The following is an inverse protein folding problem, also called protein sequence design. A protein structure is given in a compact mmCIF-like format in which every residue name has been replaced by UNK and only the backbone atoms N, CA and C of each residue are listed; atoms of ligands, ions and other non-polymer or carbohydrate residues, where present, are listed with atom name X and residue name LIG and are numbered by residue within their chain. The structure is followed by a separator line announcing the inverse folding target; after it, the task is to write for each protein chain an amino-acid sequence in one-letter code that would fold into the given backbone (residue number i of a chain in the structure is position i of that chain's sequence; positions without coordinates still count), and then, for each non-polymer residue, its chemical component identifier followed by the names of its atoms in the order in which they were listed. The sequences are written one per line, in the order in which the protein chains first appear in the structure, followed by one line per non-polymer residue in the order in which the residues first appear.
data_IF_124776963898
#
_entry.id   IF_124776963898
#
_cell.length_a   1.000
_cell.length_b   1.000
_cell.length_c   1.000
_cell.angle_alpha   90.00
_cell.angle_beta   90.00
_cell.angle_gamma   90.00
#
_symmetry.space_group_name_H-M   'P 1'
#
loop_
_entity.id
_entity.type
_entity.pdbx_description
1 polymer ?
#
# COMPACT_ATOMS: atom_id res chain seq x y z
N UNK A 1 15.64 -13.04 9.47
CA UNK A 1 16.96 -12.71 8.55
C UNK A 1 17.15 -11.58 8.53
N UNK A 2 16.90 -10.89 9.70
CA UNK A 2 17.65 -9.15 9.59
C UNK A 2 18.14 -9.22 10.59
N UNK A 3 19.41 -9.09 10.54
CA UNK A 3 20.75 -8.42 11.40
C UNK A 3 20.62 -7.37 11.84
N UNK A 4 20.92 -7.04 12.91
CA UNK A 4 21.14 -5.16 13.46
C UNK A 4 22.48 -5.19 12.86
N UNK A 5 22.75 -3.75 12.78
CA UNK A 5 23.40 -2.87 12.40
C UNK A 5 24.72 -3.22 13.58
N UNK A 6 25.93 -3.04 13.19
CA UNK A 6 26.97 -3.12 14.71
C UNK A 6 26.93 -1.68 15.08
N UNK A 7 27.06 -1.77 16.08
CA UNK A 7 27.43 -0.30 17.34
C UNK A 7 27.99 0.28 16.39
N UNK A 8 29.01 0.14 15.90
CA UNK A 8 29.94 1.24 15.06
C UNK A 8 29.51 1.75 14.21
N UNK A 9 28.86 1.01 13.41
CA UNK A 9 28.04 1.31 11.81
C UNK A 9 26.68 2.66 12.30
N UNK A 10 25.51 1.76 13.11
CA UNK A 10 24.68 2.26 13.96
C UNK A 10 25.06 3.93 14.80
N UNK A 11 26.08 3.95 15.48
CA UNK A 11 26.07 5.26 16.11
C UNK A 11 27.18 6.35 15.19
N UNK A 12 28.25 5.70 14.46
CA UNK A 12 28.94 6.83 13.89
C UNK A 12 27.96 7.35 12.15
N UNK A 13 27.57 6.29 11.49
CA UNK A 13 27.01 6.70 10.26
C UNK A 13 25.55 6.51 10.22
N UNK A 14 24.52 6.29 11.57
CA UNK A 14 23.40 6.11 10.88
C UNK A 14 22.65 7.58 12.03
N UNK A 15 23.02 6.36 13.57
CA UNK A 15 22.40 7.34 14.40
C UNK A 15 22.68 9.19 14.63
N UNK A 16 24.18 9.65 14.27
CA UNK A 16 24.40 10.83 14.30
C UNK A 16 24.35 11.58 12.91
N UNK A 17 24.71 10.94 11.79
CA UNK A 17 24.48 11.54 10.82
C UNK A 17 23.08 11.67 9.85
N UNK A 18 22.44 10.43 9.93
CA UNK A 18 21.51 10.07 9.44
C UNK A 18 20.20 10.22 10.07
N UNK A 19 20.11 9.52 11.34
CA UNK A 19 18.85 9.99 11.94
C UNK A 19 18.73 10.69 12.79
N UNK A 20 19.59 11.85 13.00
CA UNK A 20 19.54 13.07 14.09
C UNK A 20 19.33 14.19 13.20
N UNK A 21 19.88 13.83 12.57
CA UNK A 21 19.70 14.99 11.34
C UNK A 21 19.35 15.49 9.94
N UNK A 22 19.57 14.05 9.36
CA UNK A 22 18.45 13.68 7.99
C UNK A 22 17.00 13.42 7.76
N UNK A 23 16.46 12.82 8.87
CA UNK A 23 15.40 12.10 8.77
C UNK A 23 14.25 13.00 9.17
N UNK A 24 12.91 12.87 8.55
CA UNK A 24 12.07 13.89 9.09
C UNK A 24 11.48 13.14 10.54
N UNK A 25 11.07 14.39 11.15
CA UNK A 25 10.46 13.87 12.98
C UNK A 25 9.39 12.37 12.49
N UNK A 26 8.61 12.80 11.48
CA UNK A 26 7.34 11.78 11.27
C UNK A 26 8.24 10.23 10.84
N UNK A 27 9.06 10.51 9.78
CA UNK A 27 9.71 9.34 9.62
C UNK A 27 10.48 8.64 10.97
N UNK A 28 11.27 9.82 11.64
CA UNK A 28 12.09 8.92 12.31
C UNK A 28 11.37 8.67 13.71
N UNK A 29 9.88 9.00 13.78
CA UNK A 29 8.72 8.42 15.04
C UNK A 29 7.96 6.98 14.41
N UNK A 30 7.99 6.75 12.88
CA UNK A 30 7.38 5.40 12.41
C UNK A 30 8.71 4.50 12.82
N UNK A 31 9.84 5.00 12.64
CA UNK A 31 11.15 3.82 12.79
C UNK A 31 11.08 3.38 14.58
N UNK A 32 11.09 4.24 15.30
CA UNK A 32 11.09 4.12 16.43
C UNK A 32 10.08 3.67 17.09
N UNK A 33 8.46 3.80 16.80
CA UNK A 33 7.38 3.17 17.41
C UNK A 33 7.23 1.86 16.51
N UNK A 34 8.11 1.04 15.44
CA UNK A 34 7.88 -0.03 15.21
C UNK A 34 8.89 -0.87 15.32
N UNK A 35 8.94 -2.25 16.09
CA UNK A 35 9.93 -3.00 16.83
C UNK A 35 9.95 -4.28 15.86
N UNK A 36 11.30 -5.03 15.58
CA UNK A 36 11.06 -6.34 15.19
C UNK A 36 12.07 -7.10 16.97
N UNK A 37 11.58 -7.75 16.86
CA UNK A 37 12.19 -8.64 18.15
C UNK A 37 11.73 -7.69 19.65
N UNK A 38 11.04 -7.22 19.67
CA UNK A 38 11.23 -5.86 20.82
C UNK A 38 11.92 -4.71 20.91
N UNK A 39 12.77 -4.55 19.41
CA UNK A 39 13.86 -3.39 19.34
C UNK A 39 13.54 -2.34 17.95
N UNK A 40 13.37 -1.40 18.08
CA UNK A 40 13.21 -0.82 16.90
C UNK A 40 14.00 -0.27 15.91
N UNK A 41 13.20 -0.52 14.82
CA UNK A 41 12.98 -0.73 13.11
C UNK A 41 14.76 -0.01 12.87
N UNK A 42 15.38 0.88 13.50
CA UNK A 42 16.20 2.07 13.47
C UNK A 42 17.35 0.82 13.82
N UNK A 43 17.54 0.31 14.49
CA UNK A 43 18.69 -1.11 14.63
C UNK A 43 19.10 -1.81 13.29
N UNK A 44 18.06 -2.08 12.52
CA UNK A 44 18.20 -3.03 11.75
C UNK A 44 18.14 -2.71 9.76
N UNK A 45 17.74 -1.19 10.19
CA UNK A 45 17.51 -0.52 9.16
C UNK A 45 17.61 1.03 8.79
N UNK A 46 17.96 2.09 7.44
CA UNK A 46 17.92 2.97 7.35
C UNK A 46 17.26 3.29 6.18
N UNK A 47 16.34 4.52 6.30
CA UNK A 47 15.32 4.72 5.03
C UNK A 47 15.98 5.27 4.05
N UNK A 48 15.74 4.62 2.89
CA UNK A 48 16.50 5.28 1.60
C UNK A 48 15.55 6.32 1.49
N UNK A 49 14.76 5.45 0.92
CA UNK A 49 13.05 6.82 0.21
C UNK A 49 11.85 5.95 1.16
N UNK A 50 10.69 7.04 0.65
CA UNK A 50 9.58 6.63 0.91
C UNK A 50 8.71 7.28 0.02
N UNK A 51 7.39 6.53 0.01
CA UNK A 51 5.93 6.44 -0.96
C UNK A 51 5.02 6.43 -0.32
N UNK A 52 3.99 6.45 -1.10
CA UNK A 52 2.59 5.67 -0.94
C UNK A 52 2.30 5.56 -2.30
N UNK A 53 1.26 4.23 -2.19
CA UNK A 53 0.50 3.71 -3.10
C UNK A 53 -0.76 4.38 -2.90
N UNK A 54 -0.94 3.93 -3.87
CA UNK A 54 -2.63 4.52 -4.36
C UNK A 54 -3.34 4.20 -6.07
N UNK A 55 -4.08 4.57 -6.37
CA UNK A 55 -4.49 4.13 -8.05
C UNK A 55 -4.80 5.12 -8.21
N UNK A 56 -3.47 4.84 -9.42
CA UNK A 56 -3.41 5.76 -10.52
C UNK A 56 -4.64 5.94 -11.74
N UNK A 57 -5.45 6.88 -12.57
CA UNK A 57 -6.34 6.18 -13.46
C UNK A 57 -6.62 7.73 -14.56
N UNK A 58 -6.83 7.43 -15.68
CA UNK A 58 -7.50 8.34 -16.36
C UNK A 58 -8.65 8.90 -16.69
N UNK A 59 -8.56 9.97 -16.46
CA UNK A 59 -9.90 11.12 -16.34
C UNK A 59 -10.36 11.02 -17.56
N UNK A 60 -10.69 10.51 -18.38
CA UNK A 60 -10.62 10.46 -19.91
C UNK A 60 -12.14 9.35 -19.71
N UNK A 61 -11.64 8.29 -18.72
CA UNK A 61 -12.14 6.74 -18.44
C UNK A 61 -12.72 6.29 -17.23
N UNK A 62 -12.29 6.96 -16.48
CA UNK A 62 -12.02 6.49 -15.00
C UNK A 62 -12.85 7.99 -14.04
N UNK A 63 -14.32 7.77 -13.76
CA UNK A 63 -14.19 8.95 -12.75
C UNK A 63 -13.49 9.06 -11.34
N UNK A 64 -13.55 10.09 -10.64
CA UNK A 64 -12.97 10.68 -9.18
C UNK A 64 -13.36 9.41 -8.52
N UNK A 65 -14.98 9.35 -7.92
CA UNK A 65 -15.80 8.84 -7.33
C UNK A 65 -15.04 6.79 -7.75
N UNK A 66 -14.78 6.40 -8.71
CA UNK A 66 -14.86 5.22 -9.19
C UNK A 66 -13.54 4.80 -8.84
N UNK A 67 -12.61 6.08 -8.57
CA UNK A 67 -11.02 5.77 -8.68
C UNK A 67 -10.87 6.35 -7.12
N UNK A 68 -11.86 6.50 -6.53
CA UNK A 68 -11.69 6.38 -4.89
C UNK A 68 -11.79 5.10 -4.03
N UNK A 69 -12.09 4.22 -4.51
CA UNK A 69 -12.35 3.19 -3.74
C UNK A 69 -11.58 1.96 -4.61
N UNK A 70 -11.20 0.45 -3.74
CA UNK A 70 -10.92 -0.42 -4.12
C UNK A 70 -11.32 -1.43 -5.08
N UNK A 71 -12.96 -1.31 -4.67
CA UNK A 71 -13.82 -1.57 -5.84
C UNK A 71 -14.08 -1.78 -7.55
N UNK A 72 -12.99 -0.63 -7.68
CA UNK A 72 -12.25 -0.50 -8.69
C UNK A 72 -12.23 -1.89 -9.55
N UNK A 73 -11.22 -2.51 -9.08
CA UNK A 73 -10.68 -3.92 -9.12
C UNK A 73 -11.94 -4.62 -10.05
N UNK A 74 -12.89 -4.93 -9.27
CA UNK A 74 -14.46 -5.45 -9.67
C UNK A 74 -15.34 -4.75 -10.77
N UNK A 75 -14.61 -3.64 -10.92
CA UNK A 75 -16.04 -2.78 -11.78
C UNK A 75 -15.65 -3.58 -13.34
N UNK A 76 -16.73 -4.43 -13.37
CA UNK A 76 -17.13 -5.12 -15.14
C UNK A 76 -16.96 -3.88 -15.89
N UNK A 77 -16.79 -2.50 -16.12
CA UNK A 77 -16.52 -1.17 -17.14
C UNK A 77 -15.38 -1.20 -17.31
N UNK A 78 -14.29 -1.87 -16.58
CA UNK A 78 -12.86 -1.36 -16.10
C UNK A 78 -12.34 -3.14 -16.45
N UNK A 79 -13.26 -3.63 -17.00
CA UNK A 79 -12.29 -5.17 -17.56
C UNK A 79 -11.25 -5.50 -18.23
N UNK A 80 -10.00 -6.30 -17.97
CA UNK A 80 -9.04 -6.30 -18.84
C UNK A 80 -8.42 -4.70 -18.74
N UNK A 81 -8.69 -3.41 -18.07
CA UNK A 81 -8.24 -2.10 -17.81
C UNK A 81 -7.80 -1.61 -16.64
N UNK A 82 -7.25 -3.00 -15.68
CA UNK A 82 -6.80 -2.04 -14.81
C UNK A 82 -5.51 -2.99 -14.03
N UNK A 83 -4.32 -2.51 -13.72
CA UNK A 83 -3.38 -3.56 -13.15
C UNK A 83 -3.55 -3.57 -11.47
N UNK A 84 -2.67 -4.67 -10.87
CA UNK A 84 -2.73 -4.84 -9.37
C UNK A 84 -1.09 -5.32 -9.43
N UNK A 85 -0.28 -4.52 -7.76
CA UNK A 85 0.57 -5.00 -8.08
C UNK A 85 0.93 -6.01 -7.81
N UNK A 86 2.04 -7.54 -7.98
CA UNK A 86 2.35 -8.50 -8.38
C UNK A 86 3.28 -8.67 -6.78
N UNK A 87 2.86 -8.08 -6.04
CA UNK A 87 2.78 -8.38 -4.61
C UNK A 87 1.83 -8.47 -3.58
N UNK A 88 2.24 -10.17 -2.96
CA UNK A 88 1.38 -10.93 -1.82
C UNK A 88 0.70 -9.49 -0.60
N UNK A 89 1.91 -8.05 -0.45
CA UNK A 89 1.23 -7.45 0.87
C UNK A 89 0.52 -6.25 0.00
N UNK A 90 0.94 -5.83 -0.73
CA UNK A 90 -0.06 -4.85 -1.52
C UNK A 90 -1.38 -5.56 -2.49
N UNK A 91 -1.32 -6.53 -2.64
CA UNK A 91 -2.64 -7.13 -3.51
C UNK A 91 -3.47 -7.85 -2.32
N UNK A 92 -3.06 -7.96 -1.06
CA UNK A 92 -4.16 -8.25 0.52
C UNK A 92 -4.33 -6.89 0.59
N UNK A 93 -3.86 -5.72 0.33
CA UNK A 93 -3.91 -3.94 1.03
C UNK A 93 -5.51 -3.96 -0.14
N UNK A 94 -4.67 -4.16 -1.42
CA UNK A 94 -6.22 -3.63 -1.89
C UNK A 94 -7.08 -4.04 -2.04
N UNK A 95 -7.07 -5.80 -1.79
CA UNK A 95 -8.10 -6.51 -1.52
C UNK A 95 -9.09 -6.42 -0.24
N UNK A 96 -8.55 -6.55 0.65
CA UNK A 96 -9.10 -6.04 1.81
C UNK A 96 -9.88 -4.28 1.64
N UNK A 97 -9.66 -3.52 1.22
CA UNK A 97 -9.75 -2.49 0.71
C UNK A 97 -10.94 -2.08 -0.03
N UNK A 98 -11.51 -3.29 -0.99
CA UNK A 98 -12.53 -3.70 -1.61
C UNK A 98 -13.29 -4.38 -0.99
N UNK A 99 -12.90 -5.31 -0.37
CA UNK A 99 -13.74 -6.45 0.25
C UNK A 99 -14.86 -4.97 1.29
N UNK A 100 -13.93 -4.94 2.51
CA UNK A 100 -14.47 -3.76 3.20
C UNK A 100 -14.86 -2.55 2.87
N UNK A 101 -14.82 -2.22 1.60
CA UNK A 101 -15.45 -0.66 1.13
C UNK A 101 -15.92 -0.05 1.85
N UNK A 102 -17.25 -1.12 2.10
CA UNK A 102 -18.10 -0.33 2.68
C UNK A 102 -18.25 0.11 3.97
N UNK A 103 -17.98 -0.80 5.01
CA UNK A 103 -17.91 -0.28 6.05
C UNK A 103 -17.03 0.73 6.64
N UNK A 104 -15.65 0.57 5.55
CA UNK A 104 -13.83 1.94 5.73
C UNK A 104 -14.53 2.74 5.82
N UNK A 105 -15.64 3.10 4.66
CA UNK A 105 -16.59 4.61 3.80
C UNK A 105 -17.42 4.72 5.06
N UNK A 106 -18.48 3.94 5.93
CA UNK A 106 -19.16 4.35 6.06
C UNK A 106 -18.99 5.34 7.56
N UNK A 107 -20.26 6.59 7.68
CA UNK A 107 -20.42 7.32 8.56
C UNK A 107 -19.64 6.59 10.21
N UNK A 108 -20.18 5.92 10.58
CA UNK A 108 -20.28 4.94 11.53
C UNK A 108 -18.64 4.88 11.89
N UNK A 109 -18.21 3.96 10.92
CA UNK A 109 -16.45 3.84 11.24
C UNK A 109 -15.58 5.35 10.55
N UNK A 110 -16.21 6.57 10.22
CA UNK A 110 -15.08 7.34 9.92
C UNK A 110 -15.05 8.45 10.77
N UNK A 111 -15.90 8.55 11.57
CA UNK A 111 -16.31 9.35 12.90
C UNK A 111 -15.75 8.71 13.82
N UNK A 112 -15.35 7.48 14.23
CA UNK A 112 -14.72 6.95 15.78
C UNK A 112 -13.54 7.55 15.79
N UNK A 113 -13.61 8.17 17.36
CA UNK A 113 -12.44 8.78 17.78
C UNK A 113 -10.90 8.03 17.65
N UNK A 114 -10.71 7.04 17.12
CA UNK A 114 -10.00 6.06 17.21
C UNK A 114 -9.79 5.35 15.42
N UNK A 115 -10.30 6.42 14.35
CA UNK A 115 -10.38 5.70 12.92
C UNK A 115 -9.00 5.13 12.85
N UNK A 116 -8.36 6.16 13.27
CA UNK A 116 -6.71 5.65 12.54
C UNK A 116 -6.00 4.57 13.01
N UNK A 117 -6.75 4.05 14.00
CA UNK A 117 -5.65 2.94 14.65
C UNK A 117 -6.64 1.78 14.29
N UNK A 118 -8.14 1.89 14.20
CA UNK A 118 -9.11 0.88 13.72
C UNK A 118 -8.92 0.79 12.10
N UNK A 119 -8.18 1.69 11.17
CA UNK A 119 -8.59 1.82 9.89
C UNK A 119 -7.65 0.61 9.46
N UNK A 120 -6.02 1.01 10.59
CA UNK A 120 -5.25 0.31 10.55
C UNK A 120 -4.84 -1.14 11.07
N UNK A 121 -5.78 -1.64 12.00
CA UNK A 121 -6.28 -2.75 12.49
C UNK A 121 -6.86 -3.35 11.18
N UNK A 122 -7.95 -2.91 10.52
CA UNK A 122 -8.59 -3.95 9.35
C UNK A 122 -7.71 -4.13 8.08
N UNK A 123 -7.02 -3.20 7.49
CA UNK A 123 -6.27 -3.20 6.80
C UNK A 123 -4.93 -4.20 6.81
N UNK A 124 -4.55 -3.76 7.81
CA UNK A 124 -3.22 -5.45 8.24
C UNK A 124 -4.35 -6.31 9.17
N UNK A 125 -5.06 -6.57 8.90
CA UNK A 125 -5.79 -8.15 9.35
C UNK A 125 -5.18 -9.43 8.41
N UNK A 126 -4.21 -9.92 9.10
CA UNK A 126 -3.77 -11.52 8.40
C UNK A 126 -4.47 -12.47 9.57
N UNK A 127 -5.20 -12.44 9.47
CA UNK A 127 -6.14 -13.26 10.04
C UNK A 127 -6.30 -14.71 9.58
N UNK A 128 -6.86 -15.62 9.64
CA UNK A 128 -7.24 -17.25 8.38
C UNK A 128 -8.55 -16.47 7.79
N UNK A 129 -9.46 -16.07 8.11
CA UNK A 129 -10.58 -15.86 7.99
C UNK A 129 -10.64 -14.51 6.75
N UNK A 130 -9.70 -13.38 7.10
CA UNK A 130 -9.62 -12.57 6.25
C UNK A 130 -8.44 -12.85 4.82
N UNK A 131 -8.12 -14.31 5.36
CA UNK A 131 -6.89 -14.31 3.98
C UNK A 131 -8.03 -15.36 3.21
N UNK A 132 -8.66 -15.96 3.67
CA UNK A 132 -9.69 -16.87 3.05
C UNK A 132 -10.75 -16.21 2.13
N UNK A 133 -11.29 -15.11 2.77
CA UNK A 133 -12.03 -13.74 2.33
C UNK A 133 -11.19 -13.24 1.47
N UNK A 134 -9.53 -12.94 1.30
CA UNK A 134 -8.91 -12.32 0.30
C UNK A 134 -8.93 -13.47 -1.31
N UNK A 135 -8.16 -14.46 -0.84
CA UNK A 135 -8.49 -15.36 -1.72
C UNK A 135 -9.62 -15.82 -2.95
N UNK A 136 -10.40 -15.87 -2.09
CA UNK A 136 -11.97 -15.74 -2.69
C UNK A 136 -12.22 -14.87 -3.50
N UNK A 137 -11.88 -13.49 -3.30
CA UNK A 137 -12.17 -12.39 -3.95
C UNK A 137 -10.94 -12.65 -5.28
N UNK A 138 -9.89 -12.47 -4.91
CA UNK A 138 -9.29 -12.47 -5.78
C UNK A 138 -9.33 -13.44 -7.18
N UNK A 139 -9.34 -14.63 -6.61
CA UNK A 139 -9.87 -15.63 -7.77
C UNK A 139 -11.33 -15.27 -8.72
N UNK A 140 -12.07 -14.84 -8.00
CA UNK A 140 -13.21 -13.50 -8.58
C UNK A 140 -12.66 -13.02 -9.57
N UNK A 141 -11.82 -11.87 -9.12
CA UNK A 141 -11.50 -10.59 -9.74
C UNK A 141 -10.47 -10.64 -10.70
N UNK A 142 -9.40 -12.16 -10.70
CA UNK A 142 -8.53 -11.97 -11.71
C UNK A 142 -8.03 -11.96 -13.00
N UNK A 143 -9.72 -12.53 -13.62
CA UNK A 143 -9.88 -12.37 -15.30
C UNK A 143 -10.58 -11.03 -15.50
N UNK A 144 -10.87 -9.99 -14.12
CA UNK A 144 -10.90 -8.64 -14.60
C UNK A 144 -9.75 -7.73 -14.39
N UNK A 145 -8.66 -8.29 -13.86
CA UNK A 145 -7.80 -7.38 -13.81
C UNK A 145 -6.64 -7.81 -15.37
N UNK A 146 -6.16 -6.42 -16.21
CA UNK A 146 -5.82 -6.64 -17.25
C UNK A 146 -4.33 -7.30 -16.94
N UNK A 147 -3.42 -7.30 -15.76
CA UNK A 147 -2.32 -7.95 -15.40
C UNK A 147 -1.97 -7.71 -14.21
N UNK A 148 -1.27 -8.28 -13.02
CA UNK A 148 -0.24 -8.55 -11.87
C UNK A 148 0.82 -7.93 -12.53
N UNK A 149 1.36 -6.74 -12.10
CA UNK A 149 2.34 -6.24 -12.00
C UNK A 149 3.47 -5.67 -11.32
N UNK A 150 5.01 -5.02 -11.55
CA UNK A 150 5.56 -4.73 -10.32
C UNK A 150 6.19 -3.07 -11.05
N UNK A 151 6.50 -2.72 -12.09
CA UNK A 151 6.57 -1.39 -12.57
C UNK A 151 6.38 -1.12 -14.10
N UNK A 152 5.82 -2.16 -14.69
CA UNK A 152 4.74 -1.92 -16.67
C UNK A 152 3.79 -1.03 -15.96
N UNK A 153 2.93 -0.99 -15.15
CA UNK A 153 1.51 -0.65 -15.08
C UNK A 153 1.62 1.23 -15.53
N UNK A 154 3.11 1.93 -15.01
CA UNK A 154 3.14 3.09 -15.58
C UNK A 154 3.24 3.35 -17.28
N UNK A 155 4.10 2.59 -17.71
CA UNK A 155 4.09 2.69 -19.55
C UNK A 155 2.32 1.99 -19.97
N UNK A 156 1.59 0.83 -19.42
CA UNK A 156 0.84 0.43 -19.81
C UNK A 156 -0.25 1.98 -19.76
N UNK A 157 -0.16 2.37 -18.78
CA UNK A 157 -0.95 3.75 -18.51
C UNK A 157 -0.85 4.57 -19.38
N UNK A 158 0.22 5.18 -19.76
CA UNK A 158 0.76 5.86 -20.68
C UNK A 158 0.24 5.90 -22.06
N UNK A 159 0.40 4.87 -22.46
CA UNK A 159 0.32 4.14 -23.61
C UNK A 159 -1.76 3.98 -23.98
N UNK A 160 -2.15 4.06 -22.72
CA UNK A 160 -3.89 3.89 -22.96
C UNK A 160 -3.57 2.12 -22.95
N UNK A 161 -3.35 1.56 -22.28
CA UNK A 161 -3.61 0.12 -22.58
C UNK A 161 -4.45 -0.11 -21.26
N UNK A 162 -4.14 0.35 -20.10
CA UNK A 162 -5.14 0.44 -18.95
C UNK A 162 -5.79 1.79 -18.60
N UNK A 163 -6.71 1.77 -18.00
CA UNK A 163 -7.72 3.07 -17.92
C UNK A 163 -7.04 3.18 -16.44
N UNK A 164 -6.75 2.50 -15.63
CA UNK A 164 -6.36 2.74 -13.96
C UNK A 164 -5.52 1.48 -13.34
N UNK A 165 -4.59 1.85 -12.76
CA UNK A 165 -3.22 1.15 -11.91
C UNK A 165 -3.12 1.34 -10.48
N UNK A 166 -3.16 0.22 -9.32
CA UNK A 166 -2.27 0.64 -8.74
C UNK A 166 -0.68 0.57 -8.52
N UNK A 167 -0.32 1.93 -8.35
CA UNK A 167 1.15 2.14 -8.32
C UNK A 167 1.80 3.05 -7.28
N UNK A 168 3.11 2.82 -7.15
CA UNK A 168 3.46 3.84 -6.18
C UNK A 168 3.77 5.29 -7.17
N UNK A 169 4.08 5.95 -5.74
CA UNK A 169 3.81 7.87 -5.62
C UNK A 169 4.96 8.31 -6.71
N UNK A 170 5.95 7.88 -6.75
CA UNK A 170 7.16 8.13 -7.51
C UNK A 170 6.67 7.27 -9.13
N UNK A 171 6.43 6.38 -9.29
CA UNK A 171 5.90 6.10 -10.79
C UNK A 171 4.81 7.36 -10.97
N UNK A 172 4.01 7.32 -10.21
CA UNK A 172 2.78 8.13 -10.71
C UNK A 172 2.89 9.66 -11.51
N UNK A 173 3.98 10.51 -11.08
CA UNK A 173 5.04 11.38 -11.23
C UNK A 173 6.25 11.52 -12.19
N UNK A 174 6.25 10.49 -12.88
CA UNK A 174 7.21 10.46 -13.78
C UNK A 174 6.63 10.29 -14.63
#
# INVERSE_FOLDING_TARGET
WLEPFSDEFYDTGIKENYYAKGVSPFIKQTFDNNTINGEPWSKYAAGYMWGVTGIIYNPEYVTKEEASTWKIINNDKFRRKITVKDNVRDTMFAAIGAIKSDKLRSQDFTKQADYTDKLAEVMNDTSKDTVDEVLEYLQQVKDNVYSFETDSGKIDAITGKISAGYQWSGDAVY
#
